data_IF_924958473405
#
_entry.id   IF_924958473405
#
_cell.length_a   1.000
_cell.length_b   1.000
_cell.length_c   1.000
_cell.angle_alpha   90.00
_cell.angle_beta   90.00
_cell.angle_gamma   90.00
#
_symmetry.space_group_name_H-M   'P 1'
#
loop_
_entity.id
_entity.type
_entity.pdbx_description
1 polymer ?
#
# COMPACT_ATOMS: atom_id res chain seq x y z
N UNK A 1 -67.36 -55.20 44.72
CA UNK A 1 -67.48 -56.54 44.86
C UNK A 1 -67.29 -57.88 45.51
N UNK A 2 -67.19 -57.55 46.52
CA UNK A 2 -69.15 -57.99 47.66
C UNK A 2 -69.01 -59.21 48.34
N UNK A 3 -68.67 -60.44 47.12
CA UNK A 3 -68.59 -61.67 47.31
C UNK A 3 -67.02 -62.51 47.63
N UNK A 4 -65.86 -61.65 48.65
CA UNK A 4 -65.20 -62.67 48.98
C UNK A 4 -64.46 -61.69 50.41
N UNK A 5 -65.93 -60.61 51.04
CA UNK A 5 -66.04 -60.17 52.13
C UNK A 5 -66.24 -60.53 53.09
N UNK A 6 -66.49 -61.71 53.78
CA UNK A 6 -67.27 -62.64 54.68
C UNK A 6 -66.57 -62.92 55.40
N UNK A 7 -65.35 -63.69 55.22
CA UNK A 7 -64.48 -64.27 56.03
C UNK A 7 -63.18 -64.14 56.53
N UNK A 8 -62.51 -62.56 55.91
CA UNK A 8 -61.10 -61.98 56.73
C UNK A 8 -61.78 -61.64 57.46
N UNK A 9 -61.07 -61.83 58.96
CA UNK A 9 -61.49 -61.00 59.99
C UNK A 9 -60.61 -59.67 59.82
N UNK A 10 -60.72 -58.46 60.31
CA UNK A 10 -60.13 -57.31 60.06
C UNK A 10 -58.87 -56.84 60.25
N UNK A 11 -58.21 -58.38 60.98
CA UNK A 11 -56.39 -58.06 61.04
C UNK A 11 -55.71 -58.83 60.24
N UNK A 12 -57.17 -59.56 59.55
CA UNK A 12 -56.29 -60.40 57.86
C UNK A 12 -56.65 -58.93 56.92
N UNK A 13 -57.44 -58.18 57.02
CA UNK A 13 -57.20 -56.97 55.86
C UNK A 13 -56.58 -56.41 56.15
N UNK A 14 -56.05 -55.82 57.37
CA UNK A 14 -55.05 -54.61 57.71
C UNK A 14 -53.91 -54.92 58.22
N UNK A 15 -53.16 -56.60 57.85
CA UNK A 15 -52.48 -57.53 57.17
C UNK A 15 -52.02 -57.49 56.26
N UNK A 16 -52.89 -57.96 54.80
CA UNK A 16 -52.57 -57.52 53.32
C UNK A 16 -52.11 -55.96 53.07
N UNK A 17 -53.11 -55.17 53.82
CA UNK A 17 -52.86 -53.72 53.02
C UNK A 17 -51.49 -53.35 53.48
N UNK A 18 -51.01 -53.62 55.13
CA UNK A 18 -49.71 -53.45 55.80
C UNK A 18 -48.15 -54.47 54.35
N UNK A 19 -49.04 -55.47 54.13
CA UNK A 19 -47.93 -56.25 53.23
C UNK A 19 -47.60 -55.74 51.82
N UNK A 20 -49.06 -55.09 51.44
CA UNK A 20 -49.28 -53.79 50.43
C UNK A 20 -48.21 -53.24 50.08
N UNK A 21 -48.35 -52.08 51.48
CA UNK A 21 -47.69 -51.10 51.27
C UNK A 21 -46.52 -51.25 51.85
N UNK A 22 -45.64 -52.09 52.44
CA UNK A 22 -44.35 -52.41 52.37
C UNK A 22 -44.00 -52.78 51.33
N UNK A 23 -44.56 -53.56 50.52
CA UNK A 23 -44.09 -54.01 49.00
C UNK A 23 -43.72 -52.81 48.22
N UNK A 24 -45.12 -51.88 48.05
CA UNK A 24 -45.18 -50.47 47.59
C UNK A 24 -43.45 -49.46 47.74
N UNK A 25 -43.40 -49.61 49.05
CA UNK A 25 -42.17 -49.10 49.11
C UNK A 25 -40.54 -49.18 49.51
N UNK A 26 -40.92 -50.68 49.31
CA UNK A 26 -39.61 -51.47 48.79
C UNK A 26 -39.64 -51.32 47.35
N UNK A 27 -40.73 -51.30 46.64
CA UNK A 27 -40.61 -51.29 44.54
C UNK A 27 -40.48 -49.40 44.63
N UNK A 28 -40.79 -48.62 45.58
CA UNK A 28 -40.63 -47.24 45.50
C UNK A 28 -38.98 -46.85 45.87
N UNK A 29 -38.52 -47.48 46.63
CA UNK A 29 -36.82 -47.43 47.09
C UNK A 29 -36.09 -47.60 46.16
N UNK A 30 -36.65 -49.10 45.35
CA UNK A 30 -35.20 -49.49 44.14
C UNK A 30 -35.49 -48.94 43.04
N UNK A 31 -37.02 -48.37 42.67
CA UNK A 31 -37.00 -46.98 41.61
C UNK A 31 -36.09 -45.89 41.63
N UNK A 32 -35.95 -45.50 43.22
CA UNK A 32 -35.44 -44.30 43.41
C UNK A 32 -34.12 -44.62 43.70
N UNK A 33 -33.45 -45.77 43.83
CA UNK A 33 -32.00 -46.60 43.47
C UNK A 33 -31.24 -46.21 42.06
N UNK A 34 -32.40 -46.89 41.11
CA UNK A 34 -31.93 -46.90 39.67
C UNK A 34 -32.04 -45.39 39.44
N UNK A 35 -32.83 -44.60 39.86
CA UNK A 35 -33.04 -43.32 39.06
C UNK A 35 -31.72 -42.49 39.64
N UNK A 36 -31.25 -42.68 40.91
CA UNK A 36 -29.94 -42.22 41.40
C UNK A 36 -28.45 -42.61 40.56
N UNK A 37 -28.88 -43.80 40.07
CA UNK A 37 -27.73 -44.22 39.10
C UNK A 37 -28.16 -43.81 37.79
N UNK A 38 -28.85 -43.98 37.05
CA UNK A 38 -29.04 -42.86 36.16
C UNK A 38 -28.33 -41.61 35.75
N UNK A 39 -28.56 -40.95 36.91
CA UNK A 39 -28.42 -39.63 37.29
C UNK A 39 -27.03 -40.02 37.13
N UNK A 40 -26.56 -40.67 38.03
CA UNK A 40 -24.73 -40.34 38.19
C UNK A 40 -24.18 -40.09 36.70
N UNK A 41 -24.91 -41.70 36.30
CA UNK A 41 -24.46 -41.75 34.78
C UNK A 41 -24.52 -40.57 33.86
N UNK A 42 -25.43 -40.15 33.51
CA UNK A 42 -26.43 -38.76 33.38
C UNK A 42 -24.84 -37.79 33.52
N UNK A 43 -24.08 -37.58 34.89
CA UNK A 43 -23.30 -36.70 35.24
C UNK A 43 -21.94 -37.22 35.01
N UNK A 44 -21.28 -38.34 34.78
CA UNK A 44 -20.49 -38.83 34.28
C UNK A 44 -20.16 -38.39 32.31
N UNK A 45 -21.12 -39.05 31.57
CA UNK A 45 -21.62 -38.54 30.68
C UNK A 45 -21.50 -36.72 30.17
N UNK A 46 -21.85 -36.30 30.92
CA UNK A 46 -22.27 -34.79 30.81
C UNK A 46 -20.19 -34.10 31.05
N UNK A 47 -20.01 -35.02 32.42
CA UNK A 47 -18.40 -34.46 32.25
C UNK A 47 -17.27 -34.90 31.16
N UNK A 48 -17.67 -36.11 30.60
CA UNK A 48 -16.69 -36.16 29.46
C UNK A 48 -17.18 -35.54 27.90
N UNK A 49 -18.73 -35.11 27.97
CA UNK A 49 -19.05 -33.79 26.96
C UNK A 49 -18.35 -32.76 27.07
N UNK A 50 -18.11 -31.80 28.55
CA UNK A 50 -17.49 -30.86 28.60
C UNK A 50 -16.25 -31.34 28.49
N UNK A 51 -15.51 -32.15 28.68
CA UNK A 51 -13.67 -32.43 28.42
C UNK A 51 -13.77 -32.44 26.76
N UNK A 52 -14.32 -33.20 26.06
CA UNK A 52 -14.62 -33.20 24.36
C UNK A 52 -14.70 -32.09 23.90
N UNK A 53 -15.61 -31.25 24.79
CA UNK A 53 -15.79 -29.64 23.78
C UNK A 53 -14.73 -28.51 24.66
N UNK A 54 -13.92 -29.12 25.65
CA UNK A 54 -13.15 -27.98 26.01
C UNK A 54 -11.65 -28.29 24.35
N UNK A 55 -11.60 -29.65 23.99
CA UNK A 55 -10.66 -29.70 22.94
C UNK A 55 -11.43 -29.65 21.17
N UNK A 56 -12.32 -29.61 21.46
CA UNK A 56 -12.88 -29.08 19.82
C UNK A 56 -12.43 -27.61 19.54
N UNK A 57 -12.21 -26.55 19.76
CA UNK A 57 -11.12 -25.63 19.35
C UNK A 57 -9.99 -25.94 19.01
N UNK A 58 -9.62 -26.37 19.53
CA UNK A 58 -7.99 -27.05 19.24
C UNK A 58 -7.94 -28.19 18.27
N UNK A 59 -8.91 -28.82 18.09
CA UNK A 59 -9.34 -30.04 16.92
C UNK A 59 -9.60 -28.95 15.58
N UNK A 60 -10.40 -27.63 15.90
CA UNK A 60 -11.08 -27.19 14.79
C UNK A 60 -9.56 -26.02 14.33
N UNK A 61 -9.04 -25.39 14.99
CA UNK A 61 -7.51 -24.99 14.59
C UNK A 61 -6.67 -26.31 14.07
N UNK A 62 -6.74 -27.05 14.70
CA UNK A 62 -5.56 -28.22 14.09
C UNK A 62 -6.14 -28.46 12.69
N UNK A 63 -7.38 -29.09 12.54
CA UNK A 63 -7.68 -28.80 11.27
C UNK A 63 -7.58 -27.62 10.03
N UNK A 64 -7.40 -26.87 10.73
CA UNK A 64 -7.30 -25.59 9.73
C UNK A 64 -6.15 -25.14 9.37
N UNK A 65 -4.95 -26.05 10.41
CA UNK A 65 -3.88 -25.87 10.17
C UNK A 65 -3.57 -26.64 8.54
N UNK A 66 -4.43 -28.14 8.81
CA UNK A 66 -4.24 -28.95 7.77
C UNK A 66 -4.36 -28.80 6.39
N UNK A 67 -5.82 -28.32 6.82
CA UNK A 67 -6.44 -27.46 4.99
C UNK A 67 -5.38 -26.22 4.60
N UNK A 68 -4.75 -25.99 5.55
CA UNK A 68 -3.80 -24.58 4.74
C UNK A 68 -2.51 -24.96 4.45
N UNK A 69 -1.92 -26.75 5.16
CA UNK A 69 -0.66 -27.84 4.57
C UNK A 69 -1.62 -28.01 3.31
N UNK A 70 -2.22 -28.42 3.05
CA UNK A 70 -3.02 -29.04 1.96
C UNK A 70 -2.74 -28.05 0.60
N UNK A 71 -3.42 -27.35 1.09
CA UNK A 71 -3.59 -25.76 0.13
C UNK A 71 -2.07 -25.63 -0.97
N UNK A 72 -1.20 -25.63 0.49
CA UNK A 72 0.53 -25.56 -0.02
C UNK A 72 0.66 -26.63 -0.55
N UNK A 73 0.44 -27.87 -0.50
CA UNK A 73 0.64 -28.50 -1.05
C UNK A 73 0.03 -28.94 -2.62
N UNK A 74 -1.23 -28.33 -2.66
CA UNK A 74 -1.54 -28.18 -4.18
C UNK A 74 -1.01 -27.17 -4.88
N UNK A 75 -0.42 -26.04 -4.39
CA UNK A 75 0.34 -24.91 -5.01
C UNK A 75 1.61 -25.63 -5.40
N UNK A 76 2.31 -26.25 -4.85
CA UNK A 76 3.71 -27.05 -4.89
C UNK A 76 3.85 -27.83 -6.12
N UNK A 77 2.71 -28.43 -5.99
CA UNK A 77 2.55 -29.70 -7.16
C UNK A 77 2.34 -29.00 -8.39
N UNK A 78 1.11 -27.78 -7.89
CA UNK A 78 0.72 -27.13 -9.73
C UNK A 78 1.89 -26.47 -10.15
N UNK A 79 2.90 -26.16 -9.64
CA UNK A 79 3.87 -25.38 -9.74
C UNK A 79 5.18 -26.58 -10.37
N UNK A 80 4.97 -27.93 -9.46
CA UNK A 80 6.44 -28.84 -10.12
C UNK A 80 5.49 -29.02 -11.60
N UNK A 81 3.81 -29.06 -11.74
CA UNK A 81 3.62 -29.52 -12.78
C UNK A 81 4.05 -28.90 -14.31
N UNK A 82 4.07 -27.35 -14.07
CA UNK A 82 4.31 -25.84 -14.63
C UNK A 82 5.74 -26.22 -15.03
N UNK A 83 6.71 -26.27 -14.49
CA UNK A 83 7.91 -26.59 -14.02
C UNK A 83 8.10 -28.18 -15.36
N UNK A 84 7.83 -28.74 -15.22
CA UNK A 84 7.71 -30.18 -15.87
C UNK A 84 7.15 -30.20 -17.49
N UNK A 85 6.30 -29.23 -17.57
CA UNK A 85 5.63 -28.90 -18.54
C UNK A 85 7.35 -27.37 -19.35
N UNK A 86 7.79 -26.70 -18.62
CA UNK A 86 8.61 -26.14 -19.43
C UNK A 86 9.73 -27.15 -19.82
N UNK A 87 10.22 -27.62 -18.87
CA UNK A 87 10.96 -28.52 -19.19
C UNK A 87 11.07 -29.32 -20.23
N UNK A 88 9.76 -29.88 -20.62
CA UNK A 88 9.31 -30.64 -22.06
C UNK A 88 9.10 -29.61 -23.00
N UNK A 89 8.76 -28.67 -22.95
CA UNK A 89 9.15 -27.91 -24.33
C UNK A 89 10.28 -27.08 -24.46
N UNK A 90 11.19 -26.74 -24.01
CA UNK A 90 12.42 -26.41 -23.59
C UNK A 90 13.19 -27.37 -24.07
N UNK A 91 13.10 -29.23 -24.11
CA UNK A 91 13.70 -29.69 -24.83
C UNK A 91 13.23 -29.87 -26.01
N UNK A 92 12.28 -29.44 -26.36
CA UNK A 92 11.39 -30.00 -27.57
C UNK A 92 12.23 -28.85 -28.42
N UNK A 93 12.26 -27.09 -27.81
CA UNK A 93 12.85 -26.72 -28.59
C UNK A 93 14.54 -26.72 -28.81
N UNK A 94 15.44 -27.20 -27.68
CA UNK A 94 16.73 -27.84 -27.89
C UNK A 94 16.59 -28.79 -29.60
N UNK A 95 15.71 -29.94 -29.24
CA UNK A 95 15.68 -31.05 -29.93
C UNK A 95 15.48 -30.38 -31.41
N UNK A 96 14.70 -29.27 -31.87
CA UNK A 96 14.66 -28.68 -33.23
C UNK A 96 16.54 -27.95 -33.56
N UNK A 97 16.89 -27.72 -32.42
CA UNK A 97 18.01 -26.79 -32.83
C UNK A 97 18.92 -27.74 -33.26
N UNK A 98 19.62 -26.35 -34.70
CA UNK A 98 20.96 -27.27 -35.21
C UNK A 98 22.08 -27.31 -34.56
N UNK A 99 22.53 -26.21 -33.72
CA UNK A 99 23.45 -25.91 -32.85
C UNK A 99 23.55 -26.96 -31.93
N UNK A 100 21.97 -26.93 -31.21
CA UNK A 100 21.89 -28.56 -30.06
C UNK A 100 22.58 -29.40 -30.68
N UNK A 101 21.60 -30.12 -31.75
CA UNK A 101 22.23 -31.38 -32.50
C UNK A 101 23.53 -31.83 -32.84
N UNK A 102 24.24 -30.33 -33.88
CA UNK A 102 25.81 -30.24 -33.24
C UNK A 102 26.77 -30.47 -32.28
N UNK A 103 26.61 -29.53 -31.03
CA UNK A 103 27.39 -30.09 -29.96
C UNK A 103 27.05 -31.46 -29.22
N UNK A 104 25.80 -31.82 -29.75
CA UNK A 104 25.64 -33.38 -29.31
C UNK A 104 26.19 -34.35 -29.69
N UNK A 105 26.18 -34.10 -31.09
CA UNK A 105 26.93 -34.72 -32.06
C UNK A 105 28.51 -34.46 -31.81
N UNK A 106 28.96 -33.74 -31.69
CA UNK A 106 30.56 -33.47 -31.12
C UNK A 106 30.76 -34.44 -30.00
N UNK A 107 29.76 -34.45 -28.76
CA UNK A 107 30.14 -35.34 -28.11
C UNK A 107 30.33 -36.75 -27.49
N UNK A 108 29.11 -37.08 -28.38
CA UNK A 108 28.69 -38.73 -28.87
C UNK A 108 30.07 -39.04 -29.53
N UNK A 109 30.69 -38.44 -30.60
CA UNK A 109 31.79 -38.32 -31.13
C UNK A 109 33.17 -38.97 -30.07
N UNK A 110 33.18 -38.11 -29.55
CA UNK A 110 34.19 -37.97 -28.33
C UNK A 110 34.19 -38.93 -27.81
N UNK A 111 32.95 -39.35 -27.20
CA UNK A 111 32.71 -40.72 -25.86
C UNK A 111 32.64 -41.81 -26.52
N UNK A 112 32.36 -42.05 -27.58
CA UNK A 112 32.75 -43.08 -28.55
C UNK A 112 34.89 -43.15 -29.35
N UNK A 113 35.25 -42.04 -29.32
CA UNK A 113 36.97 -42.32 -29.32
C UNK A 113 37.43 -42.52 -27.64
N UNK A 114 36.84 -41.68 -26.63
CA UNK A 114 37.08 -42.03 -25.69
C UNK A 114 37.05 -43.87 -24.99
N UNK A 115 35.71 -44.14 -25.36
CA UNK A 115 35.74 -45.91 -25.70
C UNK A 115 36.51 -47.13 -26.13
N UNK A 116 36.90 -46.52 -27.35
CA UNK A 116 38.06 -46.88 -28.23
C UNK A 116 39.04 -47.33 -28.04
N UNK A 117 39.67 -46.69 -26.78
CA UNK A 117 41.04 -46.32 -26.07
C UNK A 117 41.38 -47.43 -24.92
N UNK A 118 42.38 -48.36 -25.44
CA UNK A 118 42.93 -48.82 -24.23
C UNK A 118 43.03 -49.09 -23.14
N UNK A 119 42.68 -49.32 -21.89
CA UNK A 119 42.95 -48.88 -20.45
C UNK A 119 44.54 -48.57 -20.42
N UNK A 120 45.53 -49.32 -21.11
CA UNK A 120 46.98 -49.19 -21.03
C UNK A 120 47.29 -47.74 -21.51
N UNK A 121 46.66 -47.12 -22.32
CA UNK A 121 47.05 -45.50 -22.56
C UNK A 121 46.24 -44.39 -21.74
N UNK A 122 46.67 -44.33 -21.06
CA UNK A 122 46.18 -43.48 -19.65
C UNK A 122 46.10 -42.08 -19.78
N UNK A 123 47.69 -41.82 -20.73
CA UNK A 123 47.61 -40.05 -21.27
C UNK A 123 46.21 -40.01 -22.46
N UNK A 124 46.60 -40.21 -23.15
CA UNK A 124 45.45 -40.33 -24.45
C UNK A 124 43.74 -40.02 -23.80
N UNK A 125 43.07 -41.26 -22.46
CA UNK A 125 42.40 -40.93 -22.15
C UNK A 125 41.81 -39.99 -21.34
N UNK A 126 43.06 -39.46 -20.46
CA UNK A 126 43.02 -38.36 -20.00
C UNK A 126 42.61 -36.74 -20.69
N UNK A 127 43.20 -36.84 -22.07
CA UNK A 127 43.67 -35.53 -22.70
C UNK A 127 41.96 -35.62 -23.46
N UNK A 128 41.61 -36.93 -23.61
CA UNK A 128 39.93 -36.74 -24.16
C UNK A 128 38.92 -36.89 -23.37
N UNK A 129 38.97 -37.57 -21.85
CA UNK A 129 38.01 -36.73 -20.82
C UNK A 129 38.32 -35.13 -20.46
N UNK A 130 38.66 -34.86 -20.69
CA UNK A 130 38.92 -33.19 -20.53
C UNK A 130 37.99 -32.89 -21.77
N UNK A 131 38.24 -32.80 -22.80
CA UNK A 131 37.80 -32.66 -24.10
C UNK A 131 35.65 -32.81 -23.66
N UNK A 132 35.58 -34.09 -23.02
CA UNK A 132 34.10 -34.28 -23.24
C UNK A 132 33.82 -33.25 -21.93
N UNK A 133 34.32 -33.21 -20.76
CA UNK A 133 34.00 -32.35 -19.96
C UNK A 133 33.67 -30.91 -20.16
N UNK A 134 34.60 -30.59 -21.19
CA UNK A 134 34.71 -29.18 -21.59
C UNK A 134 33.10 -29.11 -22.39
N UNK A 135 32.92 -29.79 -23.54
CA UNK A 135 31.97 -30.34 -24.51
C UNK A 135 30.71 -30.36 -23.70
N UNK A 136 30.60 -31.16 -22.48
CA UNK A 136 29.44 -31.11 -21.32
C UNK A 136 29.43 -29.84 -20.88
N UNK A 137 30.00 -28.98 -20.53
CA UNK A 137 30.11 -27.71 -20.07
C UNK A 137 29.53 -26.44 -20.80
N UNK A 138 30.19 -26.76 -22.16
CA UNK A 138 29.48 -25.66 -23.62
C UNK A 138 27.99 -26.25 -23.91
N UNK A 139 27.05 -27.71 -23.52
CA UNK A 139 26.39 -27.96 -23.45
C UNK A 139 25.79 -27.49 -22.87
N UNK A 140 25.49 -27.58 -21.73
CA UNK A 140 25.06 -26.97 -20.47
C UNK A 140 24.92 -25.51 -20.54
N UNK A 141 25.74 -24.93 -20.51
CA UNK A 141 25.61 -23.18 -20.90
C UNK A 141 25.06 -22.77 -21.71
N UNK A 142 25.12 -23.45 -23.94
CA UNK A 142 24.34 -23.52 -23.95
C UNK A 142 22.73 -23.55 -23.70
N UNK A 143 22.01 -24.85 -22.98
CA UNK A 143 20.70 -25.10 -22.34
C UNK A 143 20.39 -24.25 -21.80
N UNK A 144 21.15 -23.33 -20.50
CA UNK A 144 20.96 -21.93 -19.81
C UNK A 144 20.75 -21.13 -20.59
N UNK A 145 21.24 -20.44 -21.80
CA UNK A 145 21.34 -19.63 -22.66
C UNK A 145 19.65 -19.60 -23.21
N UNK A 146 19.40 -21.25 -23.35
CA UNK A 146 18.18 -21.24 -24.33
C UNK A 146 16.91 -21.28 -23.19
N UNK A 147 17.33 -21.25 -21.77
CA UNK A 147 16.46 -21.26 -20.81
C UNK A 147 16.25 -19.41 -20.14
N UNK A 148 16.98 -18.81 -20.33
CA UNK A 148 17.14 -17.62 -19.93
C UNK A 148 16.32 -17.05 -21.23
N UNK A 149 16.55 -17.05 -22.06
CA UNK A 149 15.64 -16.65 -23.54
C UNK A 149 14.15 -16.78 -23.42
N UNK A 150 13.94 -18.04 -23.27
CA UNK A 150 12.52 -18.55 -23.21
C UNK A 150 11.94 -17.96 -21.96
N UNK A 151 12.55 -17.72 -20.45
CA UNK A 151 11.90 -16.58 -19.96
C UNK A 151 11.74 -15.68 -19.82
N UNK A 152 12.53 -14.89 -20.70
CA UNK A 152 12.26 -13.59 -20.90
C UNK A 152 10.95 -13.24 -22.00
N UNK A 153 10.86 -14.16 -22.85
CA UNK A 153 9.51 -13.98 -23.89
C UNK A 153 8.25 -14.76 -22.59
N UNK A 154 8.71 -15.28 -21.47
CA UNK A 154 7.48 -15.32 -20.89
C UNK A 154 7.12 -13.86 -19.92
N UNK A 155 7.83 -13.46 -19.34
CA UNK A 155 7.59 -12.48 -18.67
C UNK A 155 7.53 -11.13 -19.71
N UNK A 156 7.27 -10.80 -20.85
CA UNK A 156 6.84 -9.90 -21.53
C UNK A 156 5.57 -9.94 -22.42
N UNK A 157 4.80 -8.78 -22.41
CA UNK A 157 4.21 -9.40 -23.08
C UNK A 157 3.86 -9.00 -24.84
N UNK A 158 3.63 -9.61 -25.62
CA UNK A 158 4.18 -9.90 -27.13
C UNK A 158 3.31 -9.18 -28.25
N UNK A 159 3.40 -8.09 -28.41
CA UNK A 159 2.79 -6.80 -28.64
C UNK A 159 2.99 -6.66 -30.18
N UNK A 160 3.80 -6.68 -30.59
CA UNK A 160 4.69 -6.45 -32.26
C UNK A 160 4.64 -7.67 -32.87
N UNK A 161 4.40 -7.37 -34.13
CA UNK A 161 4.70 -8.17 -35.24
C UNK A 161 6.00 -8.93 -35.29
N UNK A 162 6.56 -7.76 -34.92
CA UNK A 162 8.37 -8.58 -35.33
C UNK A 162 8.56 -9.60 -33.75
N UNK A 163 8.10 -9.35 -32.89
CA UNK A 163 8.38 -10.19 -31.32
C UNK A 163 7.38 -11.43 -31.45
N UNK A 164 6.25 -11.36 -32.24
CA UNK A 164 5.69 -12.69 -32.48
C UNK A 164 6.41 -13.60 -33.36
N UNK A 165 7.21 -13.22 -34.35
CA UNK A 165 7.87 -13.63 -35.15
C UNK A 165 9.15 -14.24 -34.60
N UNK A 166 9.95 -13.44 -33.83
CA UNK A 166 10.80 -13.81 -32.77
C UNK A 166 10.81 -14.88 -32.25
N UNK A 167 9.87 -15.15 -31.28
CA UNK A 167 9.28 -15.75 -30.31
C UNK A 167 8.86 -17.08 -31.14
N UNK A 168 8.69 -17.35 -32.37
CA UNK A 168 8.06 -18.16 -33.41
C UNK A 168 9.34 -18.99 -33.80
N UNK A 169 10.47 -18.38 -34.19
CA UNK A 169 11.83 -18.46 -34.80
C UNK A 169 12.42 -19.17 -33.43
N UNK A 170 12.17 -18.87 -32.20
CA UNK A 170 13.20 -19.61 -30.71
C UNK A 170 12.08 -20.13 -30.69
N UNK A 171 10.94 -20.89 -30.98
CA UNK A 171 10.19 -21.81 -30.40
C UNK A 171 10.21 -23.05 -31.57
N UNK A 172 11.01 -23.13 -32.78
CA UNK A 172 11.37 -23.58 -33.57
C UNK A 172 12.91 -23.90 -33.92
N UNK A 173 13.82 -23.36 -32.88
CA UNK A 173 14.86 -23.69 -32.41
C UNK A 173 16.06 -23.23 -33.69
N UNK A 174 15.40 -22.22 -34.27
CA UNK A 174 16.34 -21.41 -34.75
C UNK A 174 16.31 -19.45 -34.16
N UNK A 175 17.63 -20.02 -33.54
CA UNK A 175 18.06 -18.81 -32.93
C UNK A 175 18.41 -17.87 -33.54
N UNK A 176 19.61 -18.43 -34.38
CA UNK A 176 19.81 -17.10 -35.12
C UNK A 176 18.75 -16.25 -36.02
N UNK A 177 17.79 -16.95 -36.65
CA UNK A 177 16.12 -16.03 -37.30
C UNK A 177 16.03 -15.32 -36.05
N UNK A 178 15.60 -16.14 -35.04
CA UNK A 178 15.26 -15.14 -33.95
C UNK A 178 16.15 -13.94 -33.42
N UNK A 179 17.16 -13.78 -33.80
CA UNK A 179 18.28 -12.40 -33.87
C UNK A 179 18.46 -11.60 -34.81
N UNK A 180 17.87 -12.60 -35.67
CA UNK A 180 18.15 -11.56 -37.24
C UNK A 180 16.46 -10.65 -37.16
N UNK A 181 15.36 -11.21 -36.78
CA UNK A 181 14.25 -10.85 -36.46
C UNK A 181 14.01 -9.88 -35.87
N UNK A 182 15.37 -9.67 -34.63
CA UNK A 182 15.48 -8.54 -33.65
C UNK A 182 16.76 -7.80 -34.09
N UNK A 183 16.78 -7.21 -35.05
CA UNK A 183 18.01 -6.75 -35.46
C UNK A 183 18.18 -5.32 -35.10
N UNK A 184 19.50 -5.06 -34.85
CA UNK A 184 19.33 -3.76 -34.03
C UNK A 184 19.58 -2.72 -34.78
N UNK A 185 19.56 -2.34 -35.91
CA UNK A 185 19.44 -1.38 -36.99
C UNK A 185 18.07 -0.85 -36.77
N UNK A 186 16.78 -1.63 -37.07
CA UNK A 186 15.40 -1.79 -36.87
C UNK A 186 14.96 -1.38 -34.88
N UNK A 187 15.74 -2.13 -34.49
CA UNK A 187 15.24 -1.77 -32.89
C UNK A 187 15.78 -0.23 -32.52
N UNK A 188 16.92 0.06 -32.53
CA UNK A 188 17.22 2.00 -33.11
C UNK A 188 16.16 2.49 -33.41
N UNK A 189 16.06 2.60 -34.51
CA UNK A 189 15.29 3.59 -35.32
C UNK A 189 13.70 3.21 -34.57
N UNK A 190 13.95 2.48 -34.10
CA UNK A 190 12.18 2.34 -33.47
C UNK A 190 12.45 2.81 -31.94
N UNK A 191 13.80 3.05 -31.09
CA UNK A 191 13.73 3.26 -30.02
C UNK A 191 14.23 4.84 -30.14
N UNK A 192 14.70 5.35 -31.24
CA UNK A 192 14.78 6.72 -31.13
C UNK A 192 13.67 7.42 -31.69
N UNK A 193 12.79 6.89 -32.75
CA UNK A 193 11.67 7.53 -32.87
C UNK A 193 10.66 7.59 -31.32
N UNK A 194 10.05 6.58 -30.82
CA UNK A 194 9.83 6.81 -29.14
C UNK A 194 10.32 7.61 -27.68
N UNK A 195 11.61 7.57 -28.11
CA UNK A 195 12.28 8.77 -27.23
C UNK A 195 11.98 10.09 -27.72
N UNK A 196 11.85 10.18 -29.19
CA UNK A 196 11.76 11.42 -29.58
C UNK A 196 10.23 11.93 -29.82
N UNK A 197 9.09 10.88 -30.05
CA UNK A 197 7.58 11.25 -29.11
C UNK A 197 7.54 11.69 -27.79
N UNK A 198 8.46 10.81 -27.37
CA UNK A 198 8.07 11.14 -25.44
C UNK A 198 8.58 12.36 -25.40
N UNK A 199 9.60 12.77 -25.73
CA UNK A 199 10.20 14.54 -25.49
C UNK A 199 9.02 15.69 -25.82
N UNK A 200 8.52 14.93 -27.34
CA UNK A 200 7.26 15.89 -28.34
C UNK A 200 5.97 15.85 -27.22
N UNK A 201 6.01 15.19 -26.39
CA UNK A 201 4.70 14.64 -25.77
C UNK A 201 4.56 15.69 -24.47
N UNK A 202 6.15 15.23 -23.43
CA UNK A 202 6.66 16.01 -22.50
C UNK A 202 6.68 17.76 -22.77
N UNK A 203 7.07 18.45 -23.47
CA UNK A 203 6.75 19.88 -24.40
C UNK A 203 5.48 20.10 -24.43
N UNK A 204 4.45 19.15 -25.15
CA UNK A 204 3.13 19.75 -25.24
C UNK A 204 2.09 19.79 -23.78
N UNK A 205 3.13 18.69 -22.84
CA UNK A 205 2.33 18.84 -21.34
C UNK A 205 2.50 20.47 -21.07
N UNK A 206 3.63 20.47 -20.93
CA UNK A 206 4.59 21.98 -20.46
C UNK A 206 4.14 23.17 -20.57
N UNK A 207 4.18 23.08 -22.36
CA UNK A 207 3.21 24.08 -22.60
C UNK A 207 1.40 24.24 -22.27
N UNK A 208 0.94 22.89 -22.05
CA UNK A 208 -0.53 22.83 -21.88
C UNK A 208 -0.56 23.45 -20.12
N UNK A 209 0.70 23.03 -19.35
CA UNK A 209 0.47 23.18 -17.70
C UNK A 209 0.76 24.82 -17.88
N UNK A 210 1.65 25.25 -18.64
CA UNK A 210 2.19 26.80 -18.74
C UNK A 210 0.55 27.67 -19.44
N UNK A 211 -0.23 27.34 -20.27
CA UNK A 211 -1.04 28.28 -20.77
C UNK A 211 -2.55 27.82 -19.57
N UNK A 212 -2.28 26.81 -18.54
CA UNK A 212 -3.66 26.60 -17.06
C UNK A 212 -2.96 27.58 -16.55
N UNK A 213 -1.43 28.35 -16.25
CA UNK A 213 -1.33 28.67 -15.15
C UNK A 213 -1.51 30.42 -15.63
N UNK A 214 -1.06 30.57 -16.57
CA UNK A 214 -1.78 31.92 -17.39
C UNK A 214 -3.64 32.04 -17.27
N UNK A 215 -4.03 31.09 -17.48
CA UNK A 215 -5.49 31.37 -17.33
C UNK A 215 -6.14 31.14 -15.81
N UNK A 216 -5.43 30.86 -15.07
CA UNK A 216 -5.44 31.09 -13.48
C UNK A 216 -5.28 32.52 -12.62
N UNK A 217 -4.18 32.89 -13.61
CA UNK A 217 -3.60 34.18 -13.45
C UNK A 217 -4.85 34.96 -13.76
N UNK A 218 -5.39 34.87 -14.83
CA UNK A 218 -6.48 35.83 -15.28
C UNK A 218 -7.41 35.37 -14.37
N UNK A 219 -8.28 35.04 -14.29
CA UNK A 219 -9.07 34.55 -13.56
C UNK A 219 -8.66 35.20 -11.75
N UNK A 220 -7.78 35.08 -11.38
CA UNK A 220 -7.74 35.44 -10.38
C UNK A 220 -7.25 37.11 -10.36
N UNK A 221 -7.04 37.74 -11.25
CA UNK A 221 -6.99 38.78 -11.34
C UNK A 221 -8.33 39.47 -11.84
N UNK A 222 -9.12 38.90 -12.09
CA UNK A 222 -10.77 39.10 -12.37
C UNK A 222 -11.62 38.96 -11.42
N UNK A 223 -11.13 38.12 -10.40
CA UNK A 223 -11.88 37.65 -8.79
C UNK A 223 -11.57 39.24 -8.00
N UNK A 224 -9.94 39.39 -8.31
CA UNK A 224 -9.80 40.59 -7.45
C UNK A 224 -10.32 41.93 -8.01
N UNK A 225 -10.76 42.20 -9.55
CA UNK A 225 -11.11 43.28 -10.34
C UNK A 225 -12.49 43.63 -9.84
N UNK A 226 -13.28 42.12 -9.72
CA UNK A 226 -14.66 42.05 -9.57
C UNK A 226 -14.98 42.22 -8.08
N UNK A 227 -14.28 42.09 -7.51
CA UNK A 227 -14.61 42.66 -6.20
C UNK A 227 -14.05 44.40 -5.49
N UNK A 228 -13.65 44.67 -6.40
CA UNK A 228 -13.13 46.50 -6.51
C UNK A 228 -14.10 46.80 -6.89
N UNK A 229 -15.40 46.50 -7.82
CA UNK A 229 -16.35 47.01 -8.36
C UNK A 229 -17.29 47.01 -7.56
N UNK A 230 -17.56 48.06 -7.16
CA UNK A 230 -18.63 48.58 -5.86
C UNK A 230 -19.99 48.86 -6.19
N UNK A 231 -20.24 49.13 -7.65
CA UNK A 231 -21.57 49.39 -8.32
C UNK A 231 -21.83 48.02 -9.01
N UNK A 232 -21.21 46.66 -8.93
CA UNK A 232 -21.69 45.32 -9.29
C UNK A 232 -22.89 44.49 -8.13
N UNK A 233 -23.72 44.20 -7.82
CA UNK A 233 -25.05 43.85 -6.98
C UNK A 233 -24.38 42.56 -6.37
N UNK A 234 -23.33 41.74 -7.31
CA UNK A 234 -23.54 40.51 -7.11
C UNK A 234 -21.57 40.15 -7.10
N UNK A 235 -21.02 41.17 -6.81
CA UNK A 235 -19.70 41.13 -7.19
C UNK A 235 -19.43 40.15 -5.92
N UNK A 236 -19.90 39.48 -4.71
CA UNK A 236 -19.45 38.71 -4.09
C UNK A 236 -19.34 37.32 -4.16
N UNK A 237 -20.75 37.35 -4.89
CA UNK A 237 -20.49 35.49 -5.32
C UNK A 237 -20.00 35.29 -6.55
N UNK A 238 -19.34 36.33 -7.76
CA UNK A 238 -19.03 36.17 -8.61
C UNK A 238 -17.39 36.41 -8.42
N UNK A 239 -17.02 37.00 -7.33
CA UNK A 239 -15.53 37.25 -7.06
C UNK A 239 -15.49 35.88 -6.28
N UNK A 240 -15.63 35.20 -5.43
CA UNK A 240 -15.54 33.99 -4.83
C UNK A 240 -15.88 32.53 -6.36
N UNK A 241 -16.41 33.23 -7.00
CA UNK A 241 -16.66 32.09 -8.07
C UNK A 241 -15.08 32.15 -9.43
N UNK A 242 -15.00 33.15 -9.49
CA UNK A 242 -13.58 33.55 -10.09
C UNK A 242 -12.37 33.20 -9.64
N UNK A 243 -12.19 33.14 -8.59
CA UNK A 243 -11.46 32.39 -7.31
C UNK A 243 -10.80 30.90 -7.29
N UNK A 244 -12.27 30.15 -7.58
CA UNK A 244 -12.79 29.21 -7.77
C UNK A 244 -12.14 28.53 -9.45
N UNK A 245 -12.67 29.22 -10.06
CA UNK A 245 -12.22 29.35 -11.76
C UNK A 245 -10.56 29.19 -11.74
N UNK A 246 -10.11 29.89 -10.78
CA UNK A 246 -8.53 30.14 -10.95
C UNK A 246 -8.00 28.92 -10.23
N UNK A 247 -8.07 28.43 -9.26
CA UNK A 247 -7.73 27.22 -8.33
C UNK A 247 -7.86 26.16 -9.68
N UNK A 248 -9.09 25.96 -10.11
CA UNK A 248 -9.30 24.90 -10.81
C UNK A 248 -8.69 24.66 -12.24
N UNK A 249 -8.16 25.81 -12.54
CA UNK A 249 -7.12 26.05 -13.71
C UNK A 249 -5.81 25.42 -13.44
N UNK A 250 -5.35 25.94 -12.33
CA UNK A 250 -3.91 25.77 -11.67
C UNK A 250 -4.06 26.52 -10.52
N UNK A 251 -3.58 26.06 -8.86
CA UNK A 251 -3.45 25.68 -8.15
C UNK A 251 -2.10 26.16 -7.75
N UNK A 252 -2.14 27.37 -7.23
CA UNK A 252 -0.55 27.96 -6.24
C UNK A 252 -1.13 28.84 -5.32
N UNK A 253 0.02 29.06 -4.75
CA UNK A 253 -0.28 30.06 -3.79
C UNK A 253 -1.16 30.56 -3.90
N UNK A 254 -0.95 32.09 -4.45
CA UNK A 254 -1.17 33.70 -4.31
C UNK A 254 -3.19 33.49 -4.89
N UNK A 255 -3.26 32.47 -5.57
CA UNK A 255 -4.63 31.95 -5.69
C UNK A 255 -5.38 31.24 -4.55
N UNK A 256 -4.90 30.51 -4.28
CA UNK A 256 -5.30 30.12 -2.36
C UNK A 256 -4.90 30.89 -2.16
N UNK A 257 -4.14 31.49 -1.52
CA UNK A 257 -3.90 32.31 -0.06
C UNK A 257 -5.10 33.81 -0.55
N UNK A 258 -5.60 34.28 -2.06
CA UNK A 258 -6.32 35.16 -1.81
C UNK A 258 -7.85 34.79 -1.84
N UNK A 259 -8.02 33.75 -2.41
CA UNK A 259 -9.58 33.00 -1.55
C UNK A 259 -9.67 32.99 -0.03
N UNK A 260 -8.33 32.36 0.34
CA UNK A 260 -8.30 32.59 2.09
C UNK A 260 -9.02 33.67 2.65
N UNK A 261 -8.20 34.99 2.16
CA UNK A 261 -7.77 36.12 2.53
C UNK A 261 -9.50 36.26 2.45
N UNK A 262 -9.99 36.23 1.20
CA UNK A 262 -11.43 36.53 1.04
C UNK A 262 -12.20 36.49 1.51
N UNK A 263 -12.27 35.39 2.20
CA UNK A 263 -13.19 34.59 3.36
C UNK A 263 -13.03 34.84 4.66
N UNK A 264 -11.76 35.37 5.20
CA UNK A 264 -11.81 35.84 5.96
C UNK A 264 -12.54 37.65 6.35
N UNK A 265 -11.98 38.50 5.29
CA UNK A 265 -12.50 39.76 4.71
C UNK A 265 -14.11 39.41 5.25
N UNK A 266 -15.06 38.58 4.88
CA UNK A 266 -16.38 38.47 4.95
C UNK A 266 -16.50 37.53 5.95
N UNK A 267 -15.79 37.31 7.01
CA UNK A 267 -16.33 36.81 7.97
C UNK A 267 -17.02 34.97 7.93
N UNK A 268 -16.50 34.45 6.53
CA UNK A 268 -15.93 33.05 6.73
C UNK A 268 -15.27 32.53 7.00
N UNK A 269 -14.86 32.26 8.63
CA UNK A 269 -13.56 32.11 9.05
C UNK A 269 -13.91 30.43 8.75
N UNK A 270 -14.04 29.50 8.75
CA UNK A 270 -14.42 27.72 8.84
C UNK A 270 -13.78 27.92 7.46
N UNK A 271 -14.93 28.47 6.21
CA UNK A 271 -13.91 28.46 4.50
C UNK A 271 -12.29 29.03 4.68
N UNK A 272 -12.11 30.16 5.13
CA UNK A 272 -11.26 30.58 5.26
C UNK A 272 -9.71 29.48 6.23
N UNK A 273 -9.94 28.82 6.76
CA UNK A 273 -9.29 28.19 7.04
C UNK A 273 -9.07 26.43 6.37
N UNK A 274 -10.59 26.15 6.02
CA UNK A 274 -10.13 25.12 5.05
C UNK A 274 -9.62 25.50 3.91
N UNK A 275 -9.72 26.37 3.66
CA UNK A 275 -9.06 27.24 2.40
C UNK A 275 -7.30 27.38 2.58
N UNK A 276 -6.68 27.89 3.49
CA UNK A 276 -5.34 27.97 3.73
C UNK A 276 -4.69 26.56 4.38
N UNK A 277 -5.96 26.03 5.14
CA UNK A 277 -4.73 23.97 5.17
C UNK A 277 -4.51 23.68 3.60
N UNK A 278 -5.82 23.98 2.53
CA UNK A 278 -5.79 23.55 1.15
C UNK A 278 -3.98 23.92 0.86
N UNK A 279 -3.74 25.20 0.88
CA UNK A 279 -2.24 25.46 0.26
C UNK A 279 -1.34 24.24 0.71
N UNK A 280 -1.42 23.54 1.78
CA UNK A 280 -1.01 22.96 2.44
C UNK A 280 -0.59 21.31 1.80
N UNK A 281 -1.64 21.12 1.84
CA UNK A 281 -2.52 20.07 0.96
C UNK A 281 -2.36 19.48 -0.17
N UNK A 282 -2.12 21.02 -1.23
CA UNK A 282 -2.35 20.84 -2.71
C UNK A 282 -0.73 21.08 -3.18
N UNK A 283 0.14 22.19 -2.37
CA UNK A 283 1.36 22.87 -2.92
C UNK A 283 2.07 21.85 -2.32
N UNK A 284 2.29 21.45 -0.91
CA UNK A 284 2.80 20.49 -0.33
C UNK A 284 4.68 20.73 0.19
N UNK A 285 5.34 20.30 -0.34
CA UNK A 285 6.73 20.36 -0.52
C UNK A 285 7.20 21.44 -1.46
N UNK A 286 6.15 21.44 -2.57
CA UNK A 286 6.61 23.14 -3.34
C UNK A 286 5.90 24.13 -3.22
N UNK A 287 5.76 24.59 -2.03
CA UNK A 287 5.25 25.84 -1.00
C UNK A 287 6.82 26.17 -0.58
N UNK A 288 7.03 27.52 -1.17
CA UNK A 288 8.35 28.41 -0.96
C UNK A 288 8.13 28.69 0.67
N UNK A 289 9.03 28.41 1.36
CA UNK A 289 9.15 29.10 3.32
C UNK A 289 8.54 30.00 3.28
N UNK A 290 8.65 31.41 2.85
CA UNK A 290 8.26 32.57 2.81
C UNK A 290 6.42 32.54 2.44
N UNK A 291 6.14 31.98 1.57
CA UNK A 291 5.20 31.11 1.66
C UNK A 291 4.06 30.56 2.74
N UNK A 292 4.95 29.05 3.08
CA UNK A 292 4.82 28.42 3.90
C UNK A 292 4.57 29.39 5.28
N UNK A 293 5.50 30.22 5.87
CA UNK A 293 5.33 31.06 6.81
C UNK A 293 4.27 32.05 7.08
N UNK A 294 3.63 32.87 5.96
CA UNK A 294 2.78 33.63 5.56
C UNK A 294 1.38 32.57 5.82
N UNK A 295 1.55 31.58 5.42
CA UNK A 295 0.02 30.74 5.81
C UNK A 295 -0.30 30.42 7.18
N UNK A 296 0.93 30.34 7.85
CA UNK A 296 1.07 29.55 9.33
C UNK A 296 0.13 30.64 10.11
N UNK A 297 1.01 31.93 9.77
CA UNK A 297 0.99 33.43 10.19
C UNK A 297 -0.24 33.77 10.58
N UNK A 298 -1.09 33.60 9.03
CA UNK A 298 -2.46 33.87 8.99
C UNK A 298 -3.86 33.00 9.61
N UNK A 299 -3.16 31.26 9.30
CA UNK A 299 -3.56 30.48 9.93
C UNK A 299 -3.90 30.73 11.75
N UNK A 300 -2.63 31.41 12.18
CA UNK A 300 -2.56 31.14 13.60
C UNK A 300 -3.49 32.90 14.35
N UNK A 301 -3.70 33.55 13.15
CA UNK A 301 -4.65 34.82 13.20
C UNK A 301 -6.30 34.10 13.94
N UNK A 302 -6.61 33.29 13.00
CA UNK A 302 -7.89 32.75 12.33
C UNK A 302 -8.23 31.86 13.74
N UNK A 303 -6.92 31.29 14.26
CA UNK A 303 -7.33 30.01 15.37
C UNK A 303 -6.94 31.14 16.67
N UNK A 304 -6.47 31.95 16.85
CA UNK A 304 -6.58 33.05 17.51
C UNK A 304 -8.16 33.43 18.17
N UNK A 305 -8.40 34.20 16.52
CA UNK A 305 -9.86 34.55 16.46
C UNK A 305 -10.89 33.41 17.37
N UNK A 306 -10.97 32.22 16.76
CA UNK A 306 -11.54 30.90 16.87
C UNK A 306 -11.16 30.48 18.98
N UNK A 307 -10.36 31.33 19.35
CA UNK A 307 -10.08 31.25 20.64
C UNK A 307 -9.42 29.84 20.85
N UNK A 308 -8.51 28.70 19.78
CA UNK A 308 -8.03 27.93 19.82
C UNK A 308 -6.45 28.13 20.02
N UNK A 309 -5.89 28.22 21.06
CA UNK A 309 -5.21 29.20 21.70
C UNK A 309 -3.85 28.48 21.10
N UNK A 310 -4.02 27.14 21.56
CA UNK A 310 -2.21 26.45 21.80
C UNK A 310 -2.25 26.16 20.12
N UNK A 311 -2.97 26.14 19.34
CA UNK A 311 -2.84 26.19 17.70
C UNK A 311 -2.13 27.33 17.65
N UNK A 312 -2.65 28.35 17.58
CA UNK A 312 -2.46 29.64 17.39
C UNK A 312 -0.65 30.17 17.56
N UNK A 313 -0.51 29.35 18.99
CA UNK A 313 0.72 29.26 19.37
C UNK A 313 1.67 28.70 18.57
N UNK A 314 1.57 27.87 18.59
CA UNK A 314 2.40 26.70 17.70
C UNK A 314 2.38 26.93 16.36
N UNK A 315 1.54 27.62 15.50
CA UNK A 315 1.64 28.01 13.98
C UNK A 315 2.53 29.56 14.60
N UNK A 316 2.36 30.23 15.13
CA UNK A 316 2.97 32.11 15.07
C UNK A 316 4.43 31.15 15.49
N UNK A 317 4.65 30.28 15.91
CA UNK A 317 6.26 29.80 16.60
C UNK A 317 6.93 28.86 15.39
N UNK A 318 5.73 28.12 14.52
CA UNK A 318 6.54 27.89 13.65
C UNK A 318 7.15 28.87 12.28
N UNK A 319 5.75 30.15 12.47
CA UNK A 319 5.94 31.28 11.28
C UNK A 319 7.29 31.66 11.75
N UNK A 320 7.61 32.11 12.77
CA UNK A 320 8.43 32.80 13.17
C UNK A 320 10.18 32.40 13.27
N UNK A 321 10.31 30.94 13.15
CA UNK A 321 11.41 30.07 13.06
C UNK A 321 11.98 30.61 11.27
N UNK A 322 10.85 30.03 10.73
CA UNK A 322 10.99 30.23 9.16
C UNK A 322 11.41 31.68 8.73
N UNK A 323 10.49 32.83 9.50
CA UNK A 323 10.91 33.99 9.28
C UNK A 323 12.45 34.69 9.30
N UNK A 324 12.58 33.81 10.79
CA UNK A 324 14.08 34.12 11.06
C UNK A 324 14.96 33.43 10.09
N UNK A 325 14.93 32.29 9.47
CA UNK A 325 15.72 31.31 8.81
C UNK A 325 15.74 31.85 7.41
N UNK A 326 14.69 32.81 7.30
CA UNK A 326 14.88 33.68 6.08
C UNK A 326 15.70 34.76 6.29
N UNK A 327 15.59 35.21 7.60
CA UNK A 327 16.28 36.91 7.90
C UNK A 327 17.31 36.69 8.11
N UNK A 328 17.72 35.44 7.85
CA UNK A 328 19.36 35.25 7.96
C UNK A 328 20.06 35.65 6.59
N UNK A 329 19.50 35.06 5.44
CA UNK A 329 19.89 35.18 4.05
C UNK A 329 19.52 36.44 3.83
N UNK A 330 18.35 36.99 3.86
CA UNK A 330 17.67 38.33 3.15
C UNK A 330 16.90 39.12 4.44
N UNK A 331 18.03 39.58 5.30
CA UNK A 331 17.73 40.72 6.48
C UNK A 331 16.69 41.89 6.02
N UNK A 332 17.24 42.65 5.08
CA UNK A 332 16.24 43.55 4.65
C UNK A 332 14.84 43.30 3.98
N UNK A 333 14.77 42.34 3.58
CA UNK A 333 12.90 41.97 3.28
C UNK A 333 12.28 41.14 4.62
N UNK A 334 13.06 40.56 5.15
CA UNK A 334 11.97 39.39 6.10
C UNK A 334 12.37 39.89 7.65
N UNK A 335 12.93 40.77 8.28
CA UNK A 335 13.11 41.27 9.62
C UNK A 335 12.25 42.00 9.92
N UNK A 336 10.79 42.96 9.28
CA UNK A 336 9.82 43.20 9.18
C UNK A 336 9.00 42.03 9.24
N UNK A 337 9.02 40.79 9.01
CA UNK A 337 7.88 39.78 9.13
C UNK A 337 8.10 39.34 10.23
N UNK A 338 9.15 39.15 10.88
CA UNK A 338 9.92 38.67 12.23
C UNK A 338 9.39 39.41 13.61
N UNK A 339 9.71 40.75 13.11
CA UNK A 339 8.99 41.65 14.18
C UNK A 339 7.48 41.59 13.90
N UNK A 340 6.77 41.39 12.95
CA UNK A 340 5.25 41.50 12.83
C UNK A 340 4.91 39.78 13.82
N UNK A 341 5.80 39.07 13.19
CA UNK A 341 5.24 37.60 13.72
C UNK A 341 5.77 38.03 15.45
N UNK A 342 6.22 38.20 15.99
CA UNK A 342 6.59 38.32 16.95
C UNK A 342 5.74 39.44 17.91
N UNK A 343 4.86 40.48 17.58
CA UNK A 343 3.75 41.11 17.92
C UNK A 343 2.94 40.82 18.09
N UNK A 344 2.11 39.44 16.87
CA UNK A 344 0.89 38.77 17.00
C UNK A 344 0.89 37.13 18.37
N UNK A 345 2.47 37.30 18.33
CA UNK A 345 2.49 36.25 19.72
C UNK A 345 2.93 36.87 20.64
N UNK A 346 2.91 38.14 20.62
CA UNK A 346 3.03 38.57 22.00
C UNK A 346 1.53 38.78 22.63
N UNK A 347 0.32 39.48 21.28
CA UNK A 347 -0.55 39.75 21.68
C UNK A 347 -1.60 38.08 22.46
N UNK A 348 -1.00 37.16 21.27
CA UNK A 348 -1.27 35.82 22.15
C UNK A 348 -1.24 35.49 23.55
N UNK A 349 -0.15 36.07 23.88
CA UNK A 349 0.76 35.61 24.94
C UNK A 349 -0.24 36.55 25.98
N UNK A 350 -0.29 37.85 25.92
CA UNK A 350 -1.25 38.68 27.06
C UNK A 350 -2.46 38.24 26.75
N UNK A 351 -3.18 38.02 25.79
CA UNK A 351 -4.56 37.04 25.88
C UNK A 351 -4.84 36.00 26.97
N UNK A 352 -3.57 35.26 26.99
CA UNK A 352 -3.79 34.05 27.70
C UNK A 352 -3.07 34.19 29.23
N UNK A 353 -2.52 35.28 29.43
CA UNK A 353 -1.96 35.56 30.76
C UNK A 353 -0.41 35.39 31.01
N UNK A 354 0.29 34.99 29.75
CA UNK A 354 1.54 34.76 29.34
C UNK A 354 2.08 36.33 29.43
N UNK A 355 2.44 36.80 30.38
CA UNK A 355 3.02 38.21 30.73
C UNK A 355 4.58 38.68 30.04
N UNK A 356 5.12 37.11 30.92
CA UNK A 356 6.64 37.77 30.84
C UNK A 356 6.99 37.31 29.66
N UNK A 357 6.21 36.30 28.74
CA UNK A 357 6.72 35.71 27.52
C UNK A 357 6.46 37.15 26.63
N UNK A 358 5.28 37.54 26.67
CA UNK A 358 4.46 39.11 25.53
C UNK A 358 5.64 39.85 25.59
N UNK A 359 6.06 40.18 27.32
CA UNK A 359 7.37 41.93 27.47
C UNK A 359 8.60 41.27 26.60
N UNK A 360 8.81 39.96 26.53
CA UNK A 360 10.24 39.82 26.02
C UNK A 360 10.05 39.92 24.25
N UNK A 361 8.68 39.22 23.64
CA UNK A 361 8.61 39.11 22.60
C UNK A 361 8.42 40.67 22.06
N UNK A 362 7.55 41.55 22.44
CA UNK A 362 7.50 42.83 22.39
C UNK A 362 9.01 43.56 22.31
N UNK A 363 9.17 43.51 23.31
CA UNK A 363 11.00 43.74 23.38
C UNK A 363 11.90 44.17 22.17
N UNK A 364 11.54 42.55 21.76
CA UNK A 364 12.43 41.65 20.41
C UNK A 364 12.02 42.46 19.36
N UNK A 365 10.94 42.79 18.82
CA UNK A 365 10.07 43.20 17.87
C UNK A 365 10.69 44.83 17.72
N UNK A 366 10.50 45.51 18.56
CA UNK A 366 10.99 46.96 18.50
C UNK A 366 12.25 46.85 18.87
N UNK A 367 13.41 46.13 19.16
CA UNK A 367 14.50 45.55 18.63
C UNK A 367 14.65 46.28 17.18
N UNK A 368 14.16 44.85 16.41
CA UNK A 368 14.13 44.61 15.20
C UNK A 368 13.81 45.98 14.59
N UNK A 369 12.45 46.72 14.81
CA UNK A 369 12.25 47.60 14.12
C UNK A 369 13.30 49.15 13.63
N UNK A 370 13.41 49.05 15.25
CA UNK A 370 14.55 50.26 15.81
C UNK A 370 16.46 50.07 14.41
N UNK A 371 16.69 48.66 14.47
CA UNK A 371 17.29 48.40 13.35
C UNK A 371 17.37 48.18 11.84
N UNK A 372 15.75 47.63 11.54
CA UNK A 372 15.53 48.51 10.41
C UNK A 372 15.52 49.69 9.85
N UNK A 373 15.08 50.58 10.65
CA UNK A 373 14.90 51.73 10.71
C UNK A 373 16.03 52.70 10.46
N UNK A 374 17.74 52.15 10.72
CA UNK A 374 19.05 52.43 10.98
C UNK A 374 19.86 52.33 9.52
N UNK A 375 18.90 51.19 8.69
CA UNK A 375 19.62 50.51 7.56
C UNK A 375 18.85 50.88 6.17
#
# INVERSE_FOLDING_TARGET
MIDRCIKKSPEAFFREAKDTLDRNEAELEKNAKNSREIKANLETIKATVLVLQQFAPEIHEFRKYLCDIDRKVDEVNKKLDDIKGDIKNIRAILGKSGEYSQLTKELAELEEAYNAIPDSNSQVRIRISKQIESQKQAIEAFRQDVLRMAETFSKITIDSERLRQAQAAFESGDFKRTGELLNATDLESDQERLLALKEERRRKKDELDNQLRHNATEYLIKAQATELDLSNPNRFEETKTYYLQSIRSCAFHDNLFGLAYYHQRYNRFDDAEATYLRIFSELGNTLPLENRALTLNNLAILHKAKNEFGRAEDEFSEALTLYRNLANSNPSVYLLYVAKTLNNLAILHETINKTDLAEREFAEAQAIRKEIEKN
#
